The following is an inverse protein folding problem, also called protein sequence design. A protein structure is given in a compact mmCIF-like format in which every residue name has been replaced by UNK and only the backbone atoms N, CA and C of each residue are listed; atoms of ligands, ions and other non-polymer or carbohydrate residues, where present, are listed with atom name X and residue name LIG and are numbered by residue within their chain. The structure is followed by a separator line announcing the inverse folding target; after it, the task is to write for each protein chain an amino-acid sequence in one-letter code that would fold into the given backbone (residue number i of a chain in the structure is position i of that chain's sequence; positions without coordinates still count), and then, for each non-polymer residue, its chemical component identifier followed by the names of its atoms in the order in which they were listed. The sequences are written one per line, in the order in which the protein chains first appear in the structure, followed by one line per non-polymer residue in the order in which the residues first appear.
data_IF_561106340076
#
_entry.id   IF_561106340076
#
_cell.length_a   1.000
_cell.length_b   1.000
_cell.length_c   1.000
_cell.angle_alpha   90.00
_cell.angle_beta   90.00
_cell.angle_gamma   90.00
#
_symmetry.space_group_name_H-M   'P 1'
#
loop_
_entity.id
_entity.type
_entity.pdbx_description
1 polymer ?
#
# COMPACT_ATOMS: atom_id res chain seq x y z
N UNK A 1 18.69 -20.33 -18.88
CA UNK A 1 17.82 -19.43 -18.97
C UNK A 1 18.23 -17.99 -17.95
N UNK A 2 18.07 -16.64 -18.34
CA UNK A 2 18.25 -15.42 -17.67
C UNK A 2 16.83 -15.09 -18.01
N UNK A 3 15.79 -15.16 -16.70
CA UNK A 3 14.81 -14.34 -16.93
C UNK A 3 14.73 -12.79 -16.49
N UNK A 4 14.12 -12.28 -17.61
CA UNK A 4 14.55 -10.96 -18.03
C UNK A 4 13.73 -9.93 -17.29
N UNK A 5 14.40 -9.45 -15.99
CA UNK A 5 13.71 -8.58 -15.38
C UNK A 5 13.37 -7.35 -16.12
N UNK A 6 12.22 -7.37 -16.38
CA UNK A 6 11.97 -5.76 -17.82
C UNK A 6 12.36 -4.97 -16.82
N UNK A 7 12.70 -3.91 -16.68
CA UNK A 7 13.02 -2.39 -15.76
C UNK A 7 11.99 -1.73 -16.64
N UNK A 8 10.91 -0.95 -16.34
CA UNK A 8 9.48 -0.73 -16.20
C UNK A 8 10.60 1.14 -16.86
N UNK A 9 9.85 1.84 -17.82
CA UNK A 9 10.38 3.02 -18.31
C UNK A 9 9.90 3.89 -17.01
N UNK A 10 10.09 4.90 -17.02
CA UNK A 10 10.11 6.15 -15.77
C UNK A 10 8.74 6.58 -16.29
N UNK A 11 8.62 6.59 -17.35
CA UNK A 11 7.40 6.94 -17.87
C UNK A 11 5.81 5.88 -17.25
N UNK A 12 6.51 5.07 -17.62
CA UNK A 12 5.19 3.41 -17.55
C UNK A 12 5.00 3.61 -15.66
N UNK A 13 5.81 3.89 -15.23
CA UNK A 13 6.40 3.88 -13.54
C UNK A 13 5.19 5.35 -12.95
N UNK A 14 5.17 6.57 -13.90
CA UNK A 14 4.59 7.23 -13.13
C UNK A 14 3.46 6.91 -13.39
N UNK A 15 2.93 6.28 -14.52
CA UNK A 15 1.48 6.15 -15.69
C UNK A 15 0.62 5.09 -14.17
N UNK A 16 1.66 4.41 -13.96
CA UNK A 16 0.97 3.11 -12.99
C UNK A 16 1.14 3.66 -11.67
N UNK A 17 2.27 4.46 -11.22
CA UNK A 17 1.81 5.28 -9.68
C UNK A 17 1.75 6.44 -9.94
N UNK A 18 0.67 7.08 -9.96
CA UNK A 18 0.43 8.65 -10.67
C UNK A 18 0.43 9.34 -8.95
N UNK A 19 0.48 8.86 -7.88
CA UNK A 19 -0.17 9.30 -6.96
C UNK A 19 1.68 9.16 -5.87
N UNK A 20 2.51 8.59 -6.45
CA UNK A 20 3.99 8.78 -6.04
C UNK A 20 3.78 7.74 -4.77
N UNK A 21 2.93 6.16 -4.62
CA UNK A 21 3.01 5.63 -3.42
C UNK A 21 4.81 5.01 -4.14
N UNK A 22 5.47 5.10 -2.26
CA UNK A 22 6.60 4.45 -2.07
C UNK A 22 6.14 3.50 -0.87
N UNK A 23 7.12 2.27 -0.99
CA UNK A 23 7.43 1.00 0.03
C UNK A 23 7.55 1.86 1.47
N UNK A 24 7.28 1.55 2.57
CA UNK A 24 7.41 1.68 3.79
C UNK A 24 6.24 3.37 4.42
N UNK A 25 5.22 4.05 2.89
CA UNK A 25 4.68 4.80 3.65
C UNK A 25 3.12 4.14 3.91
N UNK A 26 2.50 5.34 4.87
CA UNK A 26 1.28 4.21 5.12
C UNK A 26 0.17 5.35 5.24
N UNK A 27 -1.25 4.71 4.36
CA UNK A 27 -2.23 4.85 4.36
C UNK A 27 -3.53 5.20 5.11
N UNK A 28 -4.20 6.16 5.39
CA UNK A 28 -5.51 5.84 5.81
C UNK A 28 -6.80 5.51 4.90
N UNK A 29 -7.58 4.56 5.67
CA UNK A 29 -8.40 4.19 4.47
C UNK A 29 -9.74 5.04 5.07
N UNK A 30 -10.25 6.35 4.28
CA UNK A 30 -10.74 6.95 4.60
C UNK A 30 -12.46 6.74 4.47
N UNK A 31 -12.83 5.35 4.12
CA UNK A 31 -14.14 4.57 3.99
C UNK A 31 -15.16 5.05 5.21
N UNK A 32 -15.74 5.70 5.29
CA UNK A 32 -17.01 5.80 6.59
C UNK A 32 -17.06 5.05 7.43
N UNK A 33 -17.44 3.89 6.35
CA UNK A 33 -17.72 2.18 7.28
C UNK A 33 -17.28 1.70 7.75
N UNK A 34 -15.62 2.20 7.78
CA UNK A 34 -14.94 1.32 8.37
C UNK A 34 -14.07 2.23 9.15
N UNK A 35 -14.14 2.75 9.78
CA UNK A 35 -13.26 4.26 10.65
C UNK A 35 -11.92 3.98 10.98
N UNK A 36 -10.43 4.29 10.79
CA UNK A 36 -9.73 4.14 11.21
C UNK A 36 -8.39 3.06 10.78
N UNK A 37 -9.12 2.25 9.72
CA UNK A 37 -7.80 1.28 9.46
C UNK A 37 -6.66 1.76 8.23
N UNK A 38 -5.70 1.76 9.31
CA UNK A 38 -4.17 2.25 8.05
C UNK A 38 -3.54 1.40 7.58
N UNK A 39 -2.95 1.37 6.83
CA UNK A 39 -2.36 0.24 5.70
C UNK A 39 -1.08 0.85 5.45
N UNK A 40 0.05 0.10 5.76
CA UNK A 40 1.60 0.25 5.67
C UNK A 40 1.66 -0.48 4.05
N UNK A 41 2.30 -0.01 3.06
CA UNK A 41 2.81 -0.23 2.05
C UNK A 41 4.14 -1.37 1.98
N UNK A 42 4.45 -2.11 1.92
CA UNK A 42 5.55 -3.16 1.72
C UNK A 42 6.39 -3.17 0.67
N UNK A 43 5.44 -3.53 -1.05
CA UNK A 43 6.48 -3.42 -1.94
C UNK A 43 5.45 -2.94 -2.73
N UNK A 44 5.76 -2.76 -4.20
CA UNK A 44 5.36 -2.29 -5.09
C UNK A 44 5.50 -3.91 -6.52
N UNK A 45 4.60 -4.09 -7.04
CA UNK A 45 4.60 -4.66 -7.96
C UNK A 45 3.85 -4.47 -9.00
N UNK A 46 4.76 -3.91 -10.05
CA UNK A 46 3.94 -3.60 -11.37
C UNK A 46 2.77 -2.20 -10.86
N UNK A 47 1.39 -2.53 -11.06
CA UNK A 47 0.47 -1.26 -10.65
C UNK A 47 -0.43 -1.47 -9.37
N UNK A 48 0.45 -2.47 -8.51
CA UNK A 48 0.14 -2.44 -7.45
C UNK A 48 0.93 -2.46 -6.44
N UNK A 49 0.15 -1.87 -5.05
CA UNK A 49 0.90 -2.42 -3.72
C UNK A 49 0.13 -3.55 -3.20
N UNK A 50 1.55 -3.95 -2.74
CA UNK A 50 1.13 -5.27 -1.37
C UNK A 50 1.22 -4.25 -0.34
N UNK A 51 0.03 -4.08 0.55
CA UNK A 51 -0.10 -3.46 2.14
C UNK A 51 -0.26 -4.38 3.21
N UNK A 52 -0.06 -4.36 4.58
CA UNK A 52 -0.41 -4.73 5.48
C UNK A 52 -1.22 -3.65 6.51
N UNK A 53 -1.94 -4.24 7.23
CA UNK A 53 -2.63 -3.54 8.15
C UNK A 53 -2.34 -2.82 9.33
N UNK A 54 -2.05 -1.76 9.82
CA UNK A 54 -1.03 -0.76 11.04
C UNK A 54 -2.19 -0.62 11.87
N UNK A 55 -1.73 -0.97 13.08
CA UNK A 55 -2.64 -0.24 14.33
C UNK A 55 -2.49 1.58 14.14
N UNK A 56 -3.62 1.74 13.56
CA UNK A 56 -4.10 3.57 13.71
C UNK A 56 -2.95 3.84 14.89
N UNK A 57 -2.13 4.70 14.49
CA UNK A 57 -1.05 5.83 14.89
C UNK A 57 0.05 5.09 14.62
N UNK A 58 0.21 3.58 14.75
CA UNK A 58 1.91 3.31 14.39
C UNK A 58 2.10 2.88 13.34
N UNK A 59 3.63 1.94 12.92
CA UNK A 59 3.96 1.04 12.21
C UNK A 59 3.72 -0.10 12.51
N UNK A 60 3.48 -0.37 13.90
CA UNK A 60 3.24 -1.82 14.20
C UNK A 60 1.69 -2.20 13.94
N UNK A 61 2.07 -3.84 13.31
CA UNK A 61 1.19 -4.33 12.75
C UNK A 61 -0.12 -4.51 13.65
N UNK A 62 -1.47 -4.19 13.14
CA UNK A 62 -2.53 -4.65 13.89
C UNK A 62 -2.59 -6.37 15.40
N UNK A 63 -3.01 -6.03 16.23
CA UNK A 63 -2.95 -7.05 16.86
C UNK A 63 -3.60 -7.85 16.38
N UNK A 64 -3.59 -9.64 16.01
CA UNK A 64 -4.24 -10.49 15.55
C UNK A 64 -3.74 -10.25 14.22
N UNK A 65 -2.87 -10.10 13.81
CA UNK A 65 -1.36 -9.76 12.52
C UNK A 65 -0.33 -10.44 13.26
N UNK A 66 0.43 -10.23 14.14
CA UNK A 66 1.22 -10.86 14.69
C UNK A 66 1.48 -12.42 14.71
N UNK A 67 0.52 -13.08 14.79
CA UNK A 67 0.26 -14.62 13.86
C UNK A 67 0.30 -14.59 12.91
N UNK A 68 0.84 -13.49 11.89
CA UNK A 68 0.94 -13.49 10.28
C UNK A 68 1.98 -12.95 10.39
N UNK A 69 3.10 -12.94 10.81
CA UNK A 69 4.42 -13.37 9.98
C UNK A 69 4.92 -14.59 9.34
N UNK A 70 3.44 -15.85 9.39
CA UNK A 70 3.25 -16.67 8.47
C UNK A 70 1.95 -16.33 7.66
N UNK A 71 1.89 -15.57 6.63
CA UNK A 71 0.98 -15.52 5.86
C UNK A 71 -0.31 -14.61 6.04
N UNK A 72 -0.38 -13.61 6.59
CA UNK A 72 -0.94 -12.84 6.34
C UNK A 72 -1.49 -12.01 4.81
N UNK A 73 -2.46 -12.86 4.36
CA UNK A 73 -2.38 -12.18 2.53
C UNK A 73 -2.42 -10.74 2.33
N UNK A 74 -1.28 -10.24 2.00
CA UNK A 74 -1.09 -9.00 1.35
C UNK A 74 -2.31 -8.53 0.70
N UNK A 75 -2.46 -7.43 1.10
CA UNK A 75 -3.58 -6.23 0.04
C UNK A 75 -2.90 -5.95 -0.40
N UNK A 76 -3.34 -6.74 -2.12
CA UNK A 76 -2.96 -6.01 -3.08
C UNK A 76 -3.84 -5.01 -3.78
N UNK A 77 -3.56 -3.62 -3.05
CA UNK A 77 -4.39 -2.81 -3.84
C UNK A 77 -3.97 -2.22 -5.15
N UNK A 78 -4.40 -1.49 -6.03
CA UNK A 78 -3.70 -0.89 -7.27
C UNK A 78 -3.57 0.74 -6.67
N UNK A 79 -2.35 1.01 -7.55
CA UNK A 79 -1.68 2.27 -7.20
C UNK A 79 -2.39 3.40 -7.67
N UNK A 80 -3.76 3.48 -8.36
CA UNK A 80 -4.27 4.29 -9.11
C UNK A 80 -5.52 4.54 -8.11
N UNK A 81 -5.78 3.69 -6.81
CA UNK A 81 -6.60 3.77 -5.64
C UNK A 81 -6.20 4.76 -4.82
N UNK A 82 -4.98 4.46 -4.68
CA UNK A 82 -4.34 5.97 -3.55
C UNK A 82 -4.44 6.93 -3.97
N UNK A 83 -5.77 7.25 -3.38
CA UNK A 83 -6.14 9.19 -4.26
C UNK A 83 -5.93 10.02 -2.85
N UNK A 84 -5.04 10.82 -2.96
CA UNK A 84 -4.99 11.67 -1.73
C UNK A 84 -5.73 12.11 -1.20
N UNK A 85 -6.68 12.73 -1.66
CA UNK A 85 -7.89 13.80 -1.75
C UNK A 85 -9.21 13.08 -1.63
N UNK A 86 -9.39 11.90 -1.53
CA UNK A 86 -10.50 10.86 -1.69
C UNK A 86 -11.14 10.77 -0.05
N UNK A 87 -12.19 10.14 -0.53
CA UNK A 87 -12.36 9.11 0.40
C UNK A 87 -12.29 8.04 0.98
N UNK A 88 -11.71 7.62 -0.31
CA UNK A 88 -10.59 6.18 -0.08
C UNK A 88 -9.91 6.40 0.40
N UNK A 89 -8.28 6.19 -0.10
CA UNK A 89 -6.75 5.83 0.52
C UNK A 89 -6.38 7.40 0.72
N UNK A 90 -6.06 8.24 2.28
CA UNK A 90 -5.48 9.07 2.48
C UNK A 90 -3.46 9.00 2.31
N UNK A 91 -3.27 9.57 2.22
CA UNK A 91 -1.52 9.88 2.58
C UNK A 91 -1.76 10.19 4.13
N UNK A 92 -0.84 9.33 5.24
CA UNK A 92 -0.80 10.31 6.48
C UNK A 92 0.89 10.26 6.26
N UNK A 93 1.25 11.60 6.31
CA UNK A 93 2.37 12.27 6.28
C UNK A 93 3.03 12.37 7.48
N UNK A 94 3.65 11.84 8.04
CA UNK A 94 4.73 11.41 9.12
C UNK A 94 5.94 11.82 8.81
#
# INVERSE_FOLDING_TARGET
MPTATQKLSATQLAQSNPYHVTAGQIWEDADPRMNGRQLQVHAISGAYAECYQVIKGTTLLAPGEHTRQNNGKPRRIRLDRFKPTSTGYRLLNR
#
